data_IF_112791971962
#
_entry.id   IF_112791971962
#
_cell.length_a   1.000
_cell.length_b   1.000
_cell.length_c   1.000
_cell.angle_alpha   90.00
_cell.angle_beta   90.00
_cell.angle_gamma   90.00
#
_symmetry.space_group_name_H-M   'P 1'
#
loop_
_entity.id
_entity.type
_entity.pdbx_description
1 polymer ?
#
# COMPACT_ATOMS: atom_id res chain seq x y z
N UNK A 1 -4.79 -44.15 49.77
CA UNK A 1 -5.42 -44.66 48.65
C UNK A 1 -6.07 -43.53 47.59
N UNK A 2 -7.36 -43.14 47.87
CA UNK A 2 -7.39 -42.13 47.23
C UNK A 2 -6.91 -40.43 46.52
N UNK A 3 -6.41 -40.39 47.83
CA UNK A 3 -5.87 -39.23 47.46
C UNK A 3 -4.59 -39.21 46.49
N UNK A 4 -3.94 -40.59 46.53
CA UNK A 4 -2.44 -40.99 45.36
C UNK A 4 -3.54 -41.40 43.94
N UNK A 5 -4.31 -41.76 44.38
CA UNK A 5 -4.54 -42.05 43.45
C UNK A 5 -5.38 -40.67 42.08
N UNK A 6 -5.89 -39.86 42.87
CA UNK A 6 -6.13 -38.89 42.06
C UNK A 6 -5.20 -37.76 41.13
N UNK A 7 -4.07 -37.84 42.07
CA UNK A 7 -2.62 -37.13 42.23
C UNK A 7 -2.16 -38.46 40.68
N UNK A 8 -2.33 -39.42 40.33
CA UNK A 8 -1.55 -40.36 39.33
C UNK A 8 -2.55 -40.20 38.36
N UNK A 9 -3.87 -40.10 38.10
CA UNK A 9 -4.29 -40.05 37.04
C UNK A 9 -4.60 -37.95 36.91
N UNK A 10 -4.41 -36.97 37.44
CA UNK A 10 -3.79 -35.70 37.43
C UNK A 10 -2.30 -35.71 36.73
N UNK A 11 -1.71 -36.53 37.34
CA UNK A 11 -0.21 -36.63 36.35
C UNK A 11 -0.21 -37.02 35.20
N UNK A 12 -0.96 -37.75 34.63
CA UNK A 12 -0.92 -38.45 33.59
C UNK A 12 -1.49 -37.63 32.42
N UNK A 13 -2.68 -37.05 32.99
CA UNK A 13 -3.34 -35.88 32.24
C UNK A 13 -2.13 -34.44 31.87
N UNK A 14 -1.63 -33.93 33.01
CA UNK A 14 -0.56 -32.83 32.81
C UNK A 14 0.19 -33.73 31.44
N UNK A 15 0.79 -34.95 31.96
CA UNK A 15 2.05 -35.43 30.62
C UNK A 15 1.45 -35.56 29.15
N UNK A 16 -0.10 -35.93 29.34
CA UNK A 16 -0.73 -35.67 27.93
C UNK A 16 -0.99 -34.84 27.55
N UNK A 17 -1.20 -33.61 28.22
CA UNK A 17 -1.34 -32.19 27.29
C UNK A 17 0.03 -31.72 27.16
N UNK A 18 1.13 -31.65 28.15
CA UNK A 18 2.47 -31.59 27.70
C UNK A 18 2.86 -31.94 26.41
N UNK A 19 2.62 -33.26 26.15
CA UNK A 19 2.83 -33.93 25.13
C UNK A 19 2.11 -33.68 23.72
N UNK A 20 0.90 -32.78 24.13
CA UNK A 20 -0.06 -32.04 22.72
C UNK A 20 0.89 -30.76 22.73
N UNK A 21 1.14 -30.17 23.77
CA UNK A 21 2.03 -28.72 23.43
C UNK A 21 2.66 -28.76 22.47
N UNK A 22 3.50 -29.67 23.23
CA UNK A 22 5.10 -29.80 22.04
C UNK A 22 4.61 -30.35 20.60
N UNK A 23 3.57 -31.27 20.34
CA UNK A 23 3.35 -31.55 18.89
C UNK A 23 2.55 -30.18 18.37
N UNK A 24 1.70 -29.23 19.06
CA UNK A 24 1.43 -27.93 18.16
C UNK A 24 2.17 -27.37 18.49
N UNK A 25 3.53 -26.97 18.95
CA UNK A 25 4.86 -25.91 18.79
C UNK A 25 5.38 -26.19 17.76
N UNK A 26 5.82 -27.84 17.42
CA UNK A 26 6.00 -28.29 16.30
C UNK A 26 5.37 -28.19 15.05
N UNK A 27 4.18 -28.21 15.15
CA UNK A 27 3.65 -27.59 14.34
C UNK A 27 3.09 -26.29 13.60
N UNK A 28 3.60 -25.23 14.41
CA UNK A 28 3.28 -23.95 14.86
C UNK A 28 4.66 -23.21 14.35
N UNK A 29 5.92 -24.15 14.63
CA UNK A 29 7.04 -23.86 13.71
C UNK A 29 7.31 -24.11 12.52
N UNK A 30 6.72 -25.54 11.86
CA UNK A 30 6.69 -25.73 10.35
C UNK A 30 5.34 -24.78 9.66
N UNK A 31 4.40 -24.52 10.19
CA UNK A 31 3.69 -23.97 9.26
C UNK A 31 4.87 -22.10 9.30
N UNK A 32 4.97 -21.92 10.22
CA UNK A 32 5.29 -20.12 10.52
C UNK A 32 6.85 -20.37 9.23
N UNK A 33 7.54 -21.81 9.37
CA UNK A 33 8.54 -21.86 7.91
C UNK A 33 8.27 -21.77 7.11
N UNK A 34 6.93 -22.31 6.35
CA UNK A 34 6.06 -22.47 5.25
C UNK A 34 5.65 -20.91 4.61
N UNK A 35 5.35 -20.41 5.88
CA UNK A 35 4.70 -18.49 5.38
C UNK A 35 6.01 -17.95 5.50
N UNK A 36 6.96 -18.09 5.92
CA UNK A 36 8.33 -17.36 5.52
C UNK A 36 8.39 -17.08 4.25
N UNK A 37 8.71 -18.74 3.61
CA UNK A 37 9.62 -18.99 2.37
C UNK A 37 8.69 -18.70 1.57
N UNK A 38 6.92 -18.82 1.57
CA UNK A 38 6.18 -17.96 0.63
C UNK A 38 5.98 -16.67 0.27
N UNK A 39 5.94 -16.14 1.60
CA UNK A 39 6.90 -14.68 1.36
C UNK A 39 7.66 -14.11 0.70
N UNK A 40 8.61 -15.25 1.06
CA UNK A 40 10.09 -14.20 0.60
C UNK A 40 9.75 -14.48 -0.76
N UNK A 41 9.42 -15.80 -1.87
CA UNK A 41 8.95 -16.27 -2.78
C UNK A 41 8.25 -15.05 -3.55
N UNK A 42 6.80 -14.55 -2.98
CA UNK A 42 5.97 -13.72 -3.41
C UNK A 42 6.82 -12.71 -3.74
N UNK A 43 7.17 -11.88 -2.54
CA UNK A 43 8.37 -10.62 -2.76
C UNK A 43 8.85 -10.60 -3.42
N UNK A 44 10.03 -11.91 -3.59
CA UNK A 44 11.08 -11.72 -5.12
C UNK A 44 10.03 -11.62 -6.35
N UNK A 45 9.10 -12.48 -6.61
CA UNK A 45 7.95 -12.00 -7.65
C UNK A 45 7.68 -10.23 -8.18
N UNK A 46 7.69 -9.89 -6.91
CA UNK A 46 6.90 -8.38 -6.82
C UNK A 46 8.14 -7.48 -7.25
N UNK A 47 9.24 -8.17 -6.52
CA UNK A 47 10.75 -7.11 -6.78
C UNK A 47 11.07 -7.24 -8.22
N UNK A 48 10.30 -8.51 -9.13
CA UNK A 48 10.82 -8.81 -10.35
C UNK A 48 10.49 -7.85 -11.32
N UNK A 49 8.65 -7.29 -10.72
CA UNK A 49 7.96 -6.72 -11.22
C UNK A 49 8.29 -4.94 -11.30
N UNK A 50 9.38 -4.39 -11.77
CA UNK A 50 9.27 -3.00 -11.48
C UNK A 50 8.26 -2.42 -12.13
N UNK A 51 7.37 -1.99 -10.64
CA UNK A 51 6.75 -0.63 -10.99
C UNK A 51 6.49 -0.07 -12.19
N UNK A 52 5.89 -0.15 -13.26
CA UNK A 52 6.00 0.61 -14.83
C UNK A 52 5.90 1.80 -14.70
N UNK A 53 5.01 2.52 -13.47
CA UNK A 53 5.01 4.13 -13.58
C UNK A 53 6.03 4.66 -12.89
N UNK A 54 6.77 3.81 -11.76
CA UNK A 54 8.28 4.35 -10.95
C UNK A 54 9.62 4.40 -11.98
N UNK A 55 9.22 3.04 -12.96
CA UNK A 55 10.37 3.07 -14.37
C UNK A 55 10.52 3.99 -15.45
N UNK A 56 9.70 4.61 -15.53
CA UNK A 56 9.56 5.57 -16.54
C UNK A 56 10.34 6.98 -16.92
N UNK A 57 11.15 7.46 -17.58
CA UNK A 57 11.41 8.24 -17.75
C UNK A 57 10.58 9.44 -17.21
N UNK A 58 11.48 11.01 -16.43
CA UNK A 58 10.56 11.79 -15.97
C UNK A 58 9.62 11.96 -17.22
N UNK A 59 10.89 12.24 -18.55
CA UNK A 59 9.63 13.17 -19.33
C UNK A 59 8.23 12.42 -20.22
N UNK A 60 8.42 11.29 -20.37
CA UNK A 60 7.39 10.05 -20.28
C UNK A 60 6.51 10.50 -19.56
N UNK A 61 6.57 10.59 -18.21
CA UNK A 61 5.82 10.45 -17.19
C UNK A 61 5.22 12.39 -17.14
N UNK A 62 6.12 13.03 -17.55
CA UNK A 62 5.32 14.35 -17.80
C UNK A 62 4.48 14.48 -18.66
N UNK A 63 4.69 14.03 -20.47
CA UNK A 63 3.77 13.61 -21.36
C UNK A 63 2.50 13.04 -20.68
N UNK A 64 2.48 12.22 -20.26
CA UNK A 64 1.05 11.62 -19.31
C UNK A 64 0.39 12.30 -18.48
N UNK A 65 1.07 13.65 -17.43
CA UNK A 65 0.35 14.17 -17.20
C UNK A 65 -0.09 15.10 -17.98
N UNK A 66 0.55 15.74 -18.97
CA UNK A 66 -0.14 16.58 -19.89
C UNK A 66 -1.44 16.26 -20.51
N UNK A 67 -1.41 15.14 -20.69
CA UNK A 67 -2.71 14.26 -21.46
C UNK A 67 -3.95 13.92 -20.31
N UNK A 68 -3.34 13.88 -19.24
CA UNK A 68 -4.11 13.62 -18.08
C UNK A 68 -4.96 14.80 -17.75
N UNK A 69 -4.54 16.20 -18.02
CA UNK A 69 -4.76 17.91 -17.91
C UNK A 69 -6.02 17.90 -19.26
N UNK A 70 -6.85 19.00 -19.05
CA UNK A 70 -7.73 19.45 -20.03
C UNK A 70 -7.07 20.18 -21.46
N UNK A 71 -7.51 19.49 -22.86
CA UNK A 71 -6.50 20.44 -23.59
C UNK A 71 -6.45 21.88 -23.59
N UNK A 72 -5.09 22.32 -24.34
CA UNK A 72 -5.62 23.71 -24.24
C UNK A 72 -6.36 24.07 -25.58
N UNK A 73 -7.25 25.42 -24.89
CA UNK A 73 -7.21 26.53 -24.47
C UNK A 73 -7.55 26.38 -22.61
N UNK A 74 -8.25 25.10 -22.44
CA UNK A 74 -9.15 25.23 -21.11
C UNK A 74 -8.43 25.01 -20.13
N UNK A 75 -8.03 26.04 -19.20
CA UNK A 75 -6.92 25.88 -17.96
C UNK A 75 -7.77 24.99 -17.02
N UNK A 76 -6.68 24.29 -16.74
CA UNK A 76 -7.22 23.04 -15.63
C UNK A 76 -7.92 23.81 -14.39
N UNK A 77 -8.55 22.81 -13.53
CA UNK A 77 -8.74 23.23 -11.97
C UNK A 77 -8.09 23.44 -11.29
N UNK A 78 -7.68 24.11 -9.78
CA UNK A 78 -6.43 24.35 -8.94
C UNK A 78 -6.52 23.40 -7.96
N UNK A 79 -7.78 22.53 -8.10
CA UNK A 79 -8.02 21.30 -7.21
C UNK A 79 -8.66 19.96 -8.19
N UNK A 80 -8.74 19.14 -7.54
CA UNK A 80 -10.04 18.07 -7.92
C UNK A 80 -9.46 17.34 -9.12
N UNK A 81 -10.29 16.73 -9.90
CA UNK A 81 -9.79 15.60 -11.15
C UNK A 81 -9.22 16.57 -11.85
N UNK A 82 -8.33 16.06 -12.93
CA UNK A 82 -7.49 16.89 -14.42
C UNK A 82 -7.27 18.13 -13.47
N UNK A 83 -6.77 18.10 -12.44
CA UNK A 83 -5.80 19.28 -11.73
C UNK A 83 -4.29 18.95 -11.98
N UNK A 84 -3.58 19.67 -11.90
CA UNK A 84 -2.04 19.71 -11.71
C UNK A 84 -1.78 19.51 -10.42
N UNK A 85 -2.41 19.80 -9.30
CA UNK A 85 -2.22 19.53 -7.88
C UNK A 85 -2.56 18.09 -7.30
N UNK A 86 -2.98 17.61 -7.94
CA UNK A 86 -3.42 16.33 -7.92
C UNK A 86 -2.73 15.35 -7.80
N UNK A 87 -2.41 15.67 -9.01
CA UNK A 87 -0.80 14.67 -9.90
C UNK A 87 0.60 14.56 -8.70
N UNK A 88 0.65 16.05 -7.92
CA UNK A 88 1.39 15.98 -6.59
C UNK A 88 1.44 15.68 -5.03
N UNK A 89 0.07 15.30 -5.24
CA UNK A 89 -0.06 14.67 -3.99
C UNK A 89 -0.36 13.04 -3.93
N UNK A 90 0.18 12.38 -4.92
CA UNK A 90 0.11 11.12 -5.05
C UNK A 90 1.53 10.09 -4.57
N UNK A 91 2.91 10.82 -4.50
CA UNK A 91 4.05 10.50 -4.07
C UNK A 91 5.14 11.67 -4.46
N UNK A 92 6.41 11.25 -3.98
CA UNK A 92 7.45 12.41 -3.95
C UNK A 92 7.67 12.44 -5.42
N UNK A 93 8.31 11.39 -6.21
CA UNK A 93 8.35 11.32 -7.49
C UNK A 93 7.78 12.12 -8.39
N UNK A 94 6.29 11.69 -8.06
CA UNK A 94 5.18 12.62 -8.88
C UNK A 94 5.46 14.26 -8.76
N UNK A 95 5.15 14.47 -7.39
CA UNK A 95 5.10 15.62 -6.99
C UNK A 95 6.98 16.32 -7.69
N UNK A 96 7.38 15.78 -7.42
CA UNK A 96 8.84 16.45 -8.40
C UNK A 96 8.80 16.87 -9.92
N UNK A 97 8.28 15.89 -10.37
CA UNK A 97 8.19 15.13 -11.77
C UNK A 97 6.88 16.76 -12.42
N UNK A 98 5.88 17.13 -11.80
CA UNK A 98 4.89 17.40 -11.57
C UNK A 98 5.28 19.27 -11.65
N UNK A 99 6.23 19.49 -10.34
CA UNK A 99 6.33 21.02 -10.15
C UNK A 99 7.83 21.16 -11.15
N UNK A 100 8.63 19.74 -11.64
CA UNK A 100 9.49 20.26 -12.70
C UNK A 100 8.94 20.63 -14.13
N UNK A 101 7.89 20.56 -14.35
CA UNK A 101 6.80 20.17 -15.82
C UNK A 101 6.41 21.91 -15.71
N UNK A 102 6.91 22.80 -16.70
CA UNK A 102 6.28 24.04 -16.12
C UNK A 102 4.65 24.22 -17.48
N UNK A 103 4.95 23.56 -18.35
CA UNK A 103 3.73 23.31 -18.97
C UNK A 103 2.62 22.54 -18.73
N UNK A 104 2.44 22.13 -17.29
CA UNK A 104 1.24 21.24 -16.48
C UNK A 104 0.65 23.20 -15.43
N UNK A 105 1.48 24.02 -15.75
CA UNK A 105 0.77 25.01 -14.85
C UNK A 105 1.03 26.29 -15.68
N UNK A 106 1.08 26.18 -17.21
CA UNK A 106 1.06 27.27 -18.26
C UNK A 106 -0.39 28.24 -17.88
N UNK A 107 -1.75 27.38 -17.54
CA UNK A 107 -3.14 28.09 -17.24
C UNK A 107 -3.54 27.28 -15.98
N UNK A 108 -4.26 28.22 -15.35
CA UNK A 108 -4.90 27.32 -14.36
C UNK A 108 -6.29 28.42 -13.71
N UNK A 109 -6.96 27.24 -13.87
CA UNK A 109 -8.51 27.84 -13.03
C UNK A 109 -8.71 28.05 -12.00
N UNK A 110 -8.96 29.25 -10.90
CA UNK A 110 -9.00 29.42 -9.60
C UNK A 110 -10.41 29.73 -9.53
N UNK A 111 -11.06 29.04 -9.00
CA UNK A 111 -12.62 29.09 -8.99
C UNK A 111 -12.39 30.26 -7.80
N UNK A 112 -13.40 30.97 -8.28
CA UNK A 112 -13.89 32.45 -7.45
C UNK A 112 -14.97 31.57 -6.86
N UNK A 113 -15.00 31.22 -5.33
CA UNK A 113 -16.12 31.48 -4.61
C UNK A 113 -16.80 32.94 -4.00
N UNK A 114 -17.51 33.18 -5.51
CA UNK A 114 -18.63 34.19 -4.99
C UNK A 114 -19.08 33.92 -4.25
N UNK A 115 -19.68 34.09 -3.12
CA UNK A 115 -20.62 33.70 -2.18
C UNK A 115 -21.84 34.80 -2.93
N UNK A 116 -22.38 33.40 -3.46
CA UNK A 116 -24.37 33.82 -3.83
C UNK A 116 -25.20 32.81 -2.45
N UNK A 117 -24.77 33.22 -1.63
CA UNK A 117 -26.17 33.45 -0.60
C UNK A 117 -26.84 34.88 -1.76
N UNK A 118 -27.92 34.35 -1.55
CA UNK A 118 -29.11 35.29 -2.51
C UNK A 118 -29.95 34.36 -3.56
N UNK A 119 -30.42 33.74 -3.32
CA UNK A 119 -31.66 33.44 -4.01
C UNK A 119 -32.78 32.47 -3.09
#
# INVERSE_FOLDING_TARGET
SLMLDFMEADRALIVEQDAKILELEAQIAALQSSISELRAAKQSRLNSYRYSVLTLPNEIIGEIFLRFLPPYPKPPPLTGILSPTSLTQICRQWRNIALSTPALWRAIDVLYYSDRLFT
#
